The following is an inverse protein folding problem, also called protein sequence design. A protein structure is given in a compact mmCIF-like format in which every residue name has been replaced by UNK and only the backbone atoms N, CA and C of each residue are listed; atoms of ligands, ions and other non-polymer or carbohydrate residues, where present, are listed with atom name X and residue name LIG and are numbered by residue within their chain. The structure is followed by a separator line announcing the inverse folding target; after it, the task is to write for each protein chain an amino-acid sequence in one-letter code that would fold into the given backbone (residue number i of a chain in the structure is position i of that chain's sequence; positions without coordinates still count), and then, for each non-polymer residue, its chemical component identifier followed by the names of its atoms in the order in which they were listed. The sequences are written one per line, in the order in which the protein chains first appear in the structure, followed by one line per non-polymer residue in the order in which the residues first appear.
data_IF_454355420975
#
_entry.id   IF_454355420975
#
_cell.length_a   1.000
_cell.length_b   1.000
_cell.length_c   1.000
_cell.angle_alpha   90.00
_cell.angle_beta   90.00
_cell.angle_gamma   90.00
#
_symmetry.space_group_name_H-M   'P 1'
#
loop_
_entity.id
_entity.type
_entity.pdbx_description
1 polymer ?
#
# COMPACT_ATOMS: atom_id res chain seq x y z
N UNK A 1 -12.83 31.85 5.87
CA UNK A 1 -12.53 30.30 5.15
C UNK A 1 -11.63 31.24 3.61
N UNK A 2 -10.24 31.08 3.62
CA UNK A 2 -9.98 31.41 2.35
C UNK A 2 -9.70 30.71 1.71
N UNK A 3 -9.10 30.17 0.22
CA UNK A 3 -8.69 29.64 -0.61
C UNK A 3 -7.77 29.00 0.00
N UNK A 4 -6.40 29.51 0.37
CA UNK A 4 -5.48 29.01 0.82
C UNK A 4 -5.59 27.88 2.11
N UNK A 5 -6.47 28.70 2.68
CA UNK A 5 -6.83 27.79 3.84
C UNK A 5 -7.13 26.58 4.05
N UNK A 6 -8.61 26.69 2.67
CA UNK A 6 -9.01 25.23 2.30
C UNK A 6 -7.77 23.88 1.13
N UNK A 7 -6.91 24.86 0.31
CA UNK A 7 -5.45 24.07 0.10
C UNK A 7 -4.74 23.83 0.82
N UNK A 8 -4.63 24.26 2.03
CA UNK A 8 -3.96 23.42 3.06
C UNK A 8 -4.73 22.03 3.83
N UNK A 9 -5.82 22.15 4.00
CA UNK A 9 -6.34 21.17 4.63
C UNK A 9 -6.61 19.94 3.43
N UNK A 10 -7.05 20.35 2.33
CA UNK A 10 -7.03 19.31 1.13
C UNK A 10 -5.60 18.66 0.90
N UNK A 11 -4.62 19.43 0.95
CA UNK A 11 -3.31 19.17 0.55
C UNK A 11 -2.61 17.97 1.23
N UNK A 12 -2.35 16.93 0.55
CA UNK A 12 -1.82 15.05 1.29
C UNK A 12 -0.76 15.88 2.18
N UNK A 13 -0.64 15.67 3.23
CA UNK A 13 0.76 15.80 4.13
C UNK A 13 1.74 14.56 3.66
N UNK A 14 2.25 14.39 2.98
CA UNK A 14 3.65 13.79 3.06
C UNK A 14 4.35 13.30 3.64
N UNK A 15 4.61 14.13 4.41
CA UNK A 15 6.34 14.69 5.44
C UNK A 15 5.69 12.87 6.30
N UNK A 16 4.84 12.31 6.45
CA UNK A 16 4.07 11.28 7.38
C UNK A 16 4.25 10.20 6.16
N UNK A 17 4.56 10.10 5.06
CA UNK A 17 4.23 8.53 4.29
C UNK A 17 4.93 7.62 4.63
N UNK A 18 6.00 7.84 5.16
CA UNK A 18 6.92 6.38 5.67
C UNK A 18 6.56 6.46 6.92
N UNK A 19 5.96 5.63 7.20
CA UNK A 19 5.51 5.02 8.88
C UNK A 19 6.46 3.84 9.28
N UNK A 20 6.83 2.76 8.21
CA UNK A 20 7.67 1.44 8.43
C UNK A 20 8.62 1.70 7.09
N UNK A 21 9.46 1.27 7.34
CA UNK A 21 10.68 1.66 6.46
C UNK A 21 10.72 0.04 5.61
N UNK A 22 11.09 0.49 4.29
CA UNK A 22 10.78 -0.87 3.34
C UNK A 22 11.78 -1.83 3.60
N UNK A 23 13.05 -1.07 4.65
CA UNK A 23 14.18 -2.41 5.27
C UNK A 23 13.30 -2.75 6.56
N UNK A 24 12.71 -3.11 7.24
CA UNK A 24 11.68 -3.21 8.50
C UNK A 24 11.89 -4.95 8.13
N UNK A 25 12.92 -5.07 9.18
CA UNK A 25 13.07 -6.86 9.46
C UNK A 25 12.07 -7.81 9.60
N UNK A 26 11.25 -7.15 10.34
CA UNK A 26 9.88 -7.99 10.53
C UNK A 26 9.04 -8.10 9.63
N UNK A 27 9.41 -7.17 7.91
CA UNK A 27 8.39 -7.75 7.08
C UNK A 27 9.07 -8.61 5.86
N UNK A 28 8.26 -9.18 4.88
CA UNK A 28 8.95 -8.95 3.58
C UNK A 28 8.64 -8.84 2.38
N UNK A 29 8.94 -7.55 1.89
CA UNK A 29 8.23 -7.06 0.99
C UNK A 29 8.53 -7.73 -0.41
N UNK A 30 7.71 -8.48 -1.49
CA UNK A 30 7.76 -8.34 -2.80
C UNK A 30 7.01 -8.44 -3.84
N UNK A 31 7.24 -8.11 -5.31
CA UNK A 31 6.20 -7.64 -5.96
C UNK A 31 5.74 -8.98 -6.27
N UNK A 32 4.97 -9.26 -6.97
CA UNK A 32 4.13 -10.79 -7.23
C UNK A 32 3.32 -10.19 -8.49
N UNK A 33 3.29 -11.60 -9.57
CA UNK A 33 2.14 -10.98 -10.52
C UNK A 33 0.84 -12.52 -9.81
N UNK A 34 -0.36 -11.95 -10.33
CA UNK A 34 -1.45 -12.59 -9.99
C UNK A 34 -2.41 -12.58 -11.32
N UNK A 35 -3.39 -13.61 -11.88
CA UNK A 35 -4.04 -13.70 -12.77
C UNK A 35 -5.59 -13.08 -12.23
N UNK A 36 -5.66 -11.98 -12.71
CA UNK A 36 -7.31 -11.57 -13.02
C UNK A 36 -8.17 -11.84 -14.46
N UNK A 37 -8.43 -13.07 -14.50
CA UNK A 37 -9.31 -13.03 -15.81
C UNK A 37 -9.79 -12.33 -16.53
N UNK A 38 -10.85 -11.56 -15.56
CA UNK A 38 -12.14 -11.35 -15.65
C UNK A 38 -11.64 -9.10 -15.61
N UNK A 39 -10.70 -9.21 -15.52
CA UNK A 39 -9.76 -8.00 -15.25
C UNK A 39 -9.00 -7.59 -16.65
N UNK A 40 -7.25 -7.20 -15.59
CA UNK A 40 -6.29 -6.85 -16.53
C UNK A 40 -5.78 -8.33 -17.00
N UNK A 41 -5.60 -9.31 -17.09
CA UNK A 41 -5.09 -10.47 -17.15
C UNK A 41 -4.26 -10.33 -15.67
N UNK A 42 -2.86 -10.61 -15.86
CA UNK A 42 -1.83 -10.91 -15.10
C UNK A 42 -1.40 -9.04 -14.47
N UNK A 43 -1.65 -9.03 -13.31
CA UNK A 43 -1.70 -7.73 -12.66
C UNK A 43 -0.82 -7.80 -11.73
N UNK A 44 0.47 -6.78 -11.51
CA UNK A 44 1.54 -6.96 -10.61
C UNK A 44 0.71 -6.29 -9.10
N UNK A 45 0.94 -7.04 -7.94
CA UNK A 45 0.98 -6.50 -6.61
C UNK A 45 2.15 -6.39 -5.74
N UNK A 46 2.05 -5.64 -4.71
CA UNK A 46 2.98 -5.96 -4.07
C UNK A 46 2.46 -6.41 -2.62
N UNK A 47 3.07 -7.53 -2.32
CA UNK A 47 2.46 -7.91 -1.38
C UNK A 47 3.66 -7.95 -0.13
N UNK A 48 3.22 -7.74 0.97
CA UNK A 48 3.99 -7.84 2.53
C UNK A 48 3.55 -9.05 3.53
N UNK A 49 4.55 -9.65 3.73
CA UNK A 49 3.92 -10.79 4.56
C UNK A 49 4.85 -10.55 6.37
N UNK A 50 4.79 -10.86 6.75
CA UNK A 50 5.56 -10.63 8.39
C UNK A 50 6.52 -11.92 8.27
N UNK A 51 7.65 -11.43 8.26
CA UNK A 51 8.77 -12.44 8.51
C UNK A 51 8.45 -13.75 9.55
N UNK A 52 7.78 -13.69 10.67
CA UNK A 52 7.67 -14.57 11.64
C UNK A 52 5.96 -14.79 11.55
N UNK A 53 5.51 -16.13 10.79
CA UNK A 53 4.62 -16.51 10.72
C UNK A 53 4.67 -17.91 11.24
N UNK A 54 3.99 -18.55 11.81
CA UNK A 54 3.69 -20.00 12.39
C UNK A 54 2.79 -20.78 11.67
N UNK A 55 1.96 -20.14 10.93
CA UNK A 55 1.72 -21.46 10.01
C UNK A 55 0.64 -20.26 8.86
N UNK A 56 -0.60 -19.98 9.33
CA UNK A 56 -1.57 -19.67 8.35
C UNK A 56 -1.68 -18.24 8.88
N UNK A 57 -1.80 -17.30 8.50
CA UNK A 57 -2.25 -16.05 8.66
C UNK A 57 -3.87 -15.35 7.83
N UNK A 58 -4.31 -14.55 8.54
CA UNK A 58 -5.32 -14.02 7.46
C UNK A 58 -4.67 -13.20 6.76
N UNK A 59 -5.53 -12.92 5.40
CA UNK A 59 -4.70 -11.51 4.64
C UNK A 59 -5.48 -10.46 4.80
N UNK A 60 -5.42 -9.67 4.31
CA UNK A 60 -5.81 -8.06 3.91
C UNK A 60 -5.85 -7.74 2.66
N UNK A 61 -6.52 -7.26 1.73
CA UNK A 61 -6.49 -6.92 0.59
C UNK A 61 -6.46 -4.95 0.30
N UNK A 62 -5.56 -4.01 0.34
CA UNK A 62 -5.56 -2.72 0.29
C UNK A 62 -5.56 -2.79 -1.04
N UNK A 63 -6.70 -1.66 -1.22
CA UNK A 63 -7.11 -0.69 -2.78
C UNK A 63 -5.83 0.46 -2.36
N UNK A 64 -5.62 0.73 -3.37
CA UNK A 64 -4.68 2.21 -3.26
C UNK A 64 -5.70 3.24 -3.61
N UNK A 65 -5.74 4.19 -3.08
CA UNK A 65 -6.58 5.51 -4.06
C UNK A 65 -5.89 6.42 -4.94
N UNK A 66 -7.23 6.48 -6.00
CA UNK A 66 -6.29 7.23 -6.98
C UNK A 66 -5.62 8.70 -7.27
N UNK A 67 -4.05 8.14 -7.56
CA UNK A 67 -3.34 8.79 -7.50
C UNK A 67 -3.12 9.20 -8.50
N UNK A 68 -3.22 10.45 -9.22
CA UNK A 68 -3.10 11.09 -10.27
C UNK A 68 -1.84 12.09 -10.23
#
# INVERSE_FOLDING_TARGET
MTALALFNLLKPDYALAEQVPFTDPDIRPEYIHYLSPDGHGEVRAYLVTPTKIADKAPAVVVVHENAA
#
